data_IF_593463950801
#
_entry.id   IF_593463950801
#
_cell.length_a   1.000
_cell.length_b   1.000
_cell.length_c   1.000
_cell.angle_alpha   90.00
_cell.angle_beta   90.00
_cell.angle_gamma   90.00
#
_symmetry.space_group_name_H-M   'P 1'
#
loop_
_entity.id
_entity.type
_entity.pdbx_description
1 polymer ?
#
# COMPACT_ATOMS: atom_id res chain seq x y z
N UNK A 1 11.76 -52.58 -25.25
CA UNK A 1 10.81 -53.43 -26.09
C UNK A 1 9.39 -53.38 -26.18
N UNK A 2 8.76 -54.66 -25.70
CA UNK A 2 7.68 -55.02 -24.98
C UNK A 2 6.58 -53.87 -24.93
N UNK A 3 7.05 -52.92 -23.88
CA UNK A 3 6.01 -52.11 -23.22
C UNK A 3 5.48 -50.96 -24.21
N UNK A 4 6.54 -50.70 -25.07
CA UNK A 4 6.22 -49.22 -26.01
C UNK A 4 4.69 -50.16 -26.95
N UNK A 5 4.82 -51.63 -27.24
CA UNK A 5 3.97 -51.97 -28.58
C UNK A 5 2.75 -52.10 -28.14
N UNK A 6 2.93 -52.46 -26.74
CA UNK A 6 1.58 -53.08 -25.79
C UNK A 6 0.74 -51.61 -25.77
N UNK A 7 1.67 -50.44 -25.57
CA UNK A 7 1.07 -49.28 -25.03
C UNK A 7 -0.17 -49.12 -26.23
N UNK A 8 0.81 -48.79 -27.63
CA UNK A 8 0.27 -48.51 -29.07
C UNK A 8 -0.95 -49.88 -29.15
N UNK A 9 -0.59 -50.92 -28.74
CA UNK A 9 -1.46 -51.83 -29.19
C UNK A 9 -2.96 -51.69 -28.32
N UNK A 10 -3.32 -51.46 -26.82
CA UNK A 10 -4.33 -50.71 -26.14
C UNK A 10 -4.40 -49.34 -26.90
N UNK A 11 -4.12 -49.13 -27.18
CA UNK A 11 -4.25 -47.17 -27.39
C UNK A 11 -5.47 -47.14 -28.81
N UNK A 12 -4.26 -48.27 -29.68
CA UNK A 12 -5.44 -48.25 -31.16
C UNK A 12 -6.78 -49.36 -31.06
N UNK A 13 -6.81 -50.12 -30.00
CA UNK A 13 -8.12 -50.82 -30.16
C UNK A 13 -8.75 -50.10 -29.04
N UNK A 14 -8.63 -49.35 -28.16
CA UNK A 14 -9.53 -48.51 -27.39
C UNK A 14 -9.44 -47.41 -28.68
N UNK A 15 -9.59 -46.72 -29.13
CA UNK A 15 -9.91 -45.76 -30.31
C UNK A 15 -10.99 -46.02 -30.87
N UNK A 16 -10.47 -47.39 -31.97
CA UNK A 16 -11.31 -48.01 -32.67
C UNK A 16 -13.13 -48.58 -31.87
N UNK A 17 -12.40 -48.62 -30.31
CA UNK A 17 -14.30 -48.52 -29.67
C UNK A 17 -14.57 -47.52 -29.56
N UNK A 18 -13.91 -46.27 -29.53
CA UNK A 18 -14.96 -45.41 -29.03
C UNK A 18 -15.87 -45.10 -30.05
N UNK A 19 -14.50 -44.98 -31.40
CA UNK A 19 -15.39 -45.00 -32.79
C UNK A 19 -16.51 -45.58 -33.01
N UNK A 20 -16.69 -47.04 -32.60
CA UNK A 20 -17.93 -47.65 -32.42
C UNK A 20 -19.26 -47.70 -31.38
N UNK A 21 -19.17 -46.83 -30.52
CA UNK A 21 -19.61 -46.32 -29.88
C UNK A 21 -20.16 -44.57 -29.31
N UNK A 22 -20.08 -44.15 -31.06
CA UNK A 22 -20.19 -42.64 -30.86
C UNK A 22 -20.97 -41.65 -29.96
N UNK A 23 -22.20 -42.44 -29.48
CA UNK A 23 -23.27 -41.37 -28.82
C UNK A 23 -23.08 -41.85 -27.33
N UNK A 24 -22.11 -42.80 -27.05
CA UNK A 24 -22.09 -42.74 -25.42
C UNK A 24 -20.86 -42.09 -25.14
N UNK A 25 -19.61 -42.20 -26.51
CA UNK A 25 -18.37 -41.22 -26.31
C UNK A 25 -18.98 -40.06 -26.42
N UNK A 26 -19.76 -39.00 -27.20
CA UNK A 26 -20.31 -37.92 -27.25
C UNK A 26 -20.91 -37.38 -25.95
N UNK A 27 -21.35 -37.90 -25.29
CA UNK A 27 -22.25 -37.67 -23.97
C UNK A 27 -21.04 -37.29 -22.93
N UNK A 28 -19.96 -38.51 -22.69
CA UNK A 28 -18.81 -38.24 -22.00
C UNK A 28 -18.16 -37.18 -21.83
N UNK A 29 -17.75 -37.24 -23.17
CA UNK A 29 -16.90 -35.94 -23.90
C UNK A 29 -17.31 -34.94 -23.55
N UNK A 30 -18.51 -34.75 -23.57
CA UNK A 30 -19.51 -32.99 -23.00
C UNK A 30 -19.23 -32.57 -22.10
N UNK A 31 -19.46 -33.98 -20.89
CA UNK A 31 -19.59 -33.90 -19.82
C UNK A 31 -18.54 -33.55 -19.08
N UNK A 32 -17.57 -34.03 -19.17
CA UNK A 32 -16.11 -33.83 -19.14
C UNK A 32 -15.61 -32.65 -19.28
N UNK A 33 -15.79 -32.05 -20.71
CA UNK A 33 -15.63 -30.80 -20.78
C UNK A 33 -16.44 -29.77 -20.05
N UNK A 34 -17.40 -30.04 -19.91
CA UNK A 34 -18.27 -28.86 -18.98
C UNK A 34 -17.97 -29.21 -17.09
N UNK A 35 -17.29 -30.44 -17.30
CA UNK A 35 -16.67 -30.33 -15.53
C UNK A 35 -15.91 -29.41 -15.61
N UNK A 36 -14.65 -29.92 -16.48
CA UNK A 36 -13.32 -29.15 -16.47
C UNK A 36 -13.67 -27.82 -16.57
N UNK A 37 -14.73 -27.24 -17.34
CA UNK A 37 -14.84 -25.98 -17.49
C UNK A 37 -15.22 -24.88 -16.36
N UNK A 38 -15.86 -25.60 -15.85
CA UNK A 38 -16.17 -25.13 -14.54
C UNK A 38 -15.70 -25.02 -13.20
N UNK A 39 -14.75 -26.59 -13.10
CA UNK A 39 -13.14 -25.99 -12.45
C UNK A 39 -12.37 -24.87 -12.51
N UNK A 40 -12.12 -24.89 -14.01
CA UNK A 40 -11.39 -23.63 -14.42
C UNK A 40 -11.64 -22.37 -14.39
N UNK A 41 -13.48 -21.73 -14.37
CA UNK A 41 -13.69 -20.55 -14.27
C UNK A 41 -13.29 -19.64 -13.56
N UNK A 42 -13.08 -20.69 -12.22
CA UNK A 42 -12.67 -19.52 -10.85
C UNK A 42 -11.08 -19.26 -10.70
N UNK A 43 -10.48 -19.78 -11.34
CA UNK A 43 -8.62 -19.39 -11.44
C UNK A 43 -8.69 -18.58 -12.61
N UNK A 44 -9.40 -19.17 -13.92
CA UNK A 44 -9.04 -18.03 -14.82
C UNK A 44 -9.76 -16.55 -14.72
N UNK A 45 -11.12 -16.63 -13.91
CA UNK A 45 -11.91 -15.12 -13.77
C UNK A 45 -10.56 -14.40 -12.49
N UNK A 46 -10.01 -15.44 -11.24
CA UNK A 46 -9.36 -14.60 -10.70
C UNK A 46 -7.97 -14.08 -11.35
N UNK A 47 -7.77 -14.91 -12.23
CA UNK A 47 -6.53 -14.31 -13.06
C UNK A 47 -6.35 -13.28 -14.23
N UNK A 48 -7.44 -13.25 -14.71
CA UNK A 48 -8.00 -12.33 -15.89
C UNK A 48 -8.30 -10.87 -14.71
N UNK A 49 -8.99 -10.99 -13.67
CA UNK A 49 -9.05 -9.74 -12.96
C UNK A 49 -7.48 -9.14 -12.14
N UNK A 50 -7.28 -9.77 -11.67
CA UNK A 50 -5.45 -9.43 -10.93
C UNK A 50 -4.85 -8.66 -11.85
N UNK A 51 -4.74 -9.15 -13.39
CA UNK A 51 -4.27 -8.89 -14.50
C UNK A 51 -4.50 -7.42 -14.93
N UNK A 52 -5.99 -7.53 -14.95
CA UNK A 52 -6.81 -5.98 -14.96
C UNK A 52 -6.75 -5.41 -14.28
N UNK A 53 -6.15 -5.38 -13.30
CA UNK A 53 -6.24 -4.48 -11.69
C UNK A 53 -5.16 -4.08 -11.85
N UNK A 54 -3.76 -4.87 -12.17
CA UNK A 54 -2.39 -4.54 -12.21
C UNK A 54 -1.92 -3.72 -13.28
N UNK A 55 -2.78 -3.76 -14.66
CA UNK A 55 -2.38 -3.23 -15.65
C UNK A 55 -3.30 -1.67 -15.52
N UNK A 56 -4.83 -1.70 -14.99
CA UNK A 56 -5.23 -0.90 -14.64
C UNK A 56 -3.95 0.56 -13.61
N UNK A 57 -3.84 -0.43 -12.56
CA UNK A 57 -3.01 0.60 -11.53
C UNK A 57 -1.18 0.71 -11.95
N UNK A 58 -1.02 0.13 -13.03
CA UNK A 58 0.27 0.40 -13.58
C UNK A 58 -0.03 1.38 -14.64
N UNK A 59 -1.01 1.37 -15.19
CA UNK A 59 -1.77 2.72 -16.05
C UNK A 59 -2.02 3.85 -15.77
N UNK A 60 -2.13 3.62 -14.77
CA UNK A 60 -2.72 4.94 -13.88
C UNK A 60 -1.63 5.67 -13.34
N UNK A 61 -0.56 4.53 -12.76
CA UNK A 61 0.82 5.28 -12.11
C UNK A 61 1.83 5.31 -13.52
N UNK A 62 1.29 5.38 -14.83
CA UNK A 62 2.36 5.84 -15.52
C UNK A 62 1.27 6.63 -16.29
N UNK A 63 0.39 7.28 -16.02
CA UNK A 63 -0.41 8.44 -17.01
C UNK A 63 -0.67 9.50 -16.31
N UNK A 64 -0.07 9.80 -15.07
CA UNK A 64 -0.34 10.99 -14.23
C UNK A 64 1.03 11.57 -13.31
N UNK A 65 1.63 10.57 -13.36
CA UNK A 65 3.20 11.20 -13.06
C UNK A 65 4.39 9.96 -13.85
N UNK A 66 4.55 10.44 -15.10
CA UNK A 66 5.81 9.43 -15.55
C UNK A 66 6.95 10.41 -14.28
N UNK A 67 7.26 9.43 -13.14
CA UNK A 67 8.53 9.49 -12.67
C UNK A 67 9.22 9.69 -13.20
N UNK A 68 10.46 11.19 -13.40
CA UNK A 68 11.40 10.99 -14.05
C UNK A 68 12.12 10.13 -14.08
N UNK A 69 12.85 10.03 -14.93
CA UNK A 69 14.16 9.13 -15.02
C UNK A 69 15.12 9.51 -13.67
N UNK A 70 15.72 8.34 -13.17
CA UNK A 70 16.86 9.15 -12.43
C UNK A 70 16.00 9.27 -11.09
N UNK A 71 14.57 9.03 -10.84
CA UNK A 71 13.45 9.36 -9.76
C UNK A 71 14.86 8.03 -8.72
N UNK A 72 15.05 8.15 -7.80
CA UNK A 72 15.54 7.07 -6.63
C UNK A 72 14.88 7.23 -4.65
N UNK A 73 13.99 6.56 -4.64
CA UNK A 73 13.46 6.59 -3.27
C UNK A 73 13.99 5.46 -2.33
N UNK A 74 14.19 6.24 -1.61
CA UNK A 74 14.82 5.51 -0.10
C UNK A 74 13.45 5.00 0.77
N UNK A 75 13.34 4.15 1.55
CA UNK A 75 12.29 3.82 2.60
C UNK A 75 12.45 3.09 3.46
N UNK A 76 12.35 3.40 4.71
CA UNK A 76 12.38 2.49 5.76
C UNK A 76 10.97 2.51 6.36
N UNK A 77 10.46 0.93 6.66
CA UNK A 77 9.60 0.66 7.22
C UNK A 77 9.46 0.15 8.51
N UNK A 78 9.20 0.60 9.57
CA UNK A 78 9.65 0.31 11.03
C UNK A 78 8.61 -0.91 11.08
N UNK A 79 7.82 -1.70 10.40
CA UNK A 79 6.62 -2.63 10.87
C UNK A 79 7.43 -4.03 10.85
N UNK A 80 8.47 -3.82 10.08
CA UNK A 80 9.47 -5.01 9.68
C UNK A 80 10.83 -5.11 11.17
N UNK A 81 11.30 -3.67 10.81
CA UNK A 81 13.00 -3.38 12.07
C UNK A 81 12.32 -2.53 13.43
N UNK A 82 11.14 -2.81 13.62
CA UNK A 82 10.56 -1.49 14.90
C UNK A 82 10.96 0.07 14.34
N UNK A 83 9.89 0.80 15.18
CA UNK A 83 10.07 2.39 14.98
C UNK A 83 11.88 3.02 14.90
N UNK A 84 12.28 3.64 14.62
CA UNK A 84 13.20 4.29 14.37
C UNK A 84 12.97 6.16 15.18
N UNK A 85 13.83 6.43 16.23
CA UNK A 85 13.67 7.88 17.03
C UNK A 85 14.75 8.59 15.60
N UNK A 86 14.15 10.04 15.64
CA UNK A 86 14.66 11.03 15.16
C UNK A 86 16.69 11.04 14.87
N UNK A 87 17.13 11.14 16.13
CA UNK A 87 18.44 10.63 16.16
C UNK A 87 19.21 9.78 15.94
N UNK A 88 18.71 8.50 15.34
CA UNK A 88 18.98 8.00 14.39
C UNK A 88 18.56 7.56 13.30
N UNK A 89 18.16 8.35 12.53
CA UNK A 89 17.82 9.09 11.23
C UNK A 89 17.96 10.30 10.77
N UNK A 90 18.44 10.91 11.55
CA UNK A 90 18.75 12.01 11.74
C UNK A 90 20.15 12.49 10.43
N UNK A 91 21.49 11.46 10.70
CA UNK A 91 22.21 10.99 9.46
C UNK A 91 22.23 11.06 8.22
N UNK A 92 21.74 9.80 8.63
CA UNK A 92 21.03 9.15 7.07
C UNK A 92 20.18 10.36 6.01
N UNK A 93 19.63 10.92 6.80
CA UNK A 93 18.49 11.93 6.10
C UNK A 93 19.72 13.04 5.56
N UNK A 94 20.63 13.31 6.08
CA UNK A 94 21.41 14.15 5.85
C UNK A 94 22.36 14.28 4.77
N UNK A 95 22.47 12.78 4.92
CA UNK A 95 23.56 12.66 3.88
C UNK A 95 22.55 12.66 2.90
N UNK A 96 21.54 12.05 2.87
CA UNK A 96 20.79 11.50 1.47
C UNK A 96 20.44 12.94 0.86
N UNK A 97 19.98 14.26 1.39
CA UNK A 97 19.51 15.43 1.51
C UNK A 97 20.38 16.15 1.09
N UNK A 98 21.80 16.14 1.23
CA UNK A 98 23.00 16.96 1.11
C UNK A 98 23.82 16.17 0.20
N UNK A 99 25.03 15.66 0.45
CA UNK A 99 26.28 14.91 -0.27
C UNK A 99 26.36 14.07 -0.70
N UNK A 100 24.99 12.84 -0.98
CA UNK A 100 24.62 12.27 -1.82
C UNK A 100 24.74 12.25 -3.20
N UNK A 101 23.85 13.54 -3.84
CA UNK A 101 23.68 13.95 -4.61
C UNK A 101 24.70 14.55 -5.69
N UNK A 102 25.82 14.94 -4.77
CA UNK A 102 27.49 15.41 -5.29
C UNK A 102 27.71 14.42 -5.62
N UNK A 103 28.08 13.29 -4.69
CA UNK A 103 29.07 11.87 -4.78
C UNK A 103 28.20 11.45 -6.03
N UNK A 104 27.44 11.16 -6.36
CA UNK A 104 26.61 10.39 -7.63
C UNK A 104 26.39 11.46 -8.45
N UNK A 105 26.63 12.22 -8.73
CA UNK A 105 26.98 13.43 -9.68
C UNK A 105 25.69 13.85 -10.34
N UNK A 106 24.43 13.58 -9.98
CA UNK A 106 23.35 13.99 -10.50
C UNK A 106 22.83 15.17 -10.23
N UNK A 107 22.65 16.02 -11.05
CA UNK A 107 21.58 17.54 -10.80
C UNK A 107 20.40 16.98 -10.17
N UNK A 108 20.26 17.59 -8.99
CA UNK A 108 19.36 17.93 -7.89
C UNK A 108 17.67 18.51 -8.11
N UNK A 109 17.01 17.81 -9.13
CA UNK A 109 15.59 18.91 -9.45
C UNK A 109 14.97 18.52 -8.38
N UNK A 110 14.51 17.83 -7.24
CA UNK A 110 13.55 17.73 -6.28
C UNK A 110 13.84 16.77 -5.61
N UNK A 111 14.25 17.21 -4.00
CA UNK A 111 14.09 16.00 -2.92
C UNK A 111 13.39 16.20 -2.12
N UNK A 112 12.68 14.97 -1.98
CA UNK A 112 11.32 15.20 -0.63
C UNK A 112 11.64 14.26 0.42
N UNK A 113 11.78 14.57 1.64
CA UNK A 113 11.54 13.75 2.72
C UNK A 113 10.03 14.05 2.98
N UNK A 114 9.53 12.89 3.23
CA UNK A 114 8.31 12.05 4.10
C UNK A 114 9.27 11.32 5.57
N UNK A 115 8.46 11.61 6.49
CA UNK A 115 8.67 10.88 7.74
C UNK A 115 6.83 11.17 8.70
N UNK A 116 6.73 9.77 9.28
CA UNK A 116 5.35 9.62 9.39
C UNK A 116 5.68 9.09 11.05
N UNK A 117 5.17 9.16 12.35
CA UNK A 117 5.02 8.65 13.46
C UNK A 117 4.30 7.36 13.28
N UNK A 118 4.75 6.88 14.72
CA UNK A 118 3.46 5.65 15.02
C UNK A 118 2.33 5.98 15.81
N UNK A 119 1.53 5.12 15.84
CA UNK A 119 0.25 5.28 15.59
C UNK A 119 -0.37 6.42 17.09
N UNK A 120 -0.64 7.02 17.23
CA UNK A 120 -0.74 7.65 18.17
C UNK A 120 -2.58 8.12 18.46
N UNK A 121 -2.93 8.03 20.14
CA UNK A 121 -3.98 7.72 20.43
C UNK A 121 -4.65 9.49 21.34
N UNK A 122 -5.62 9.98 20.29
CA UNK A 122 -5.89 11.40 20.96
C UNK A 122 -6.85 11.45 21.76
N UNK A 123 -6.94 12.32 22.41
CA UNK A 123 -7.49 12.44 23.76
C UNK A 123 -8.56 13.68 23.64
N UNK A 124 -9.60 14.23 24.67
CA UNK A 124 -9.68 15.59 24.73
C UNK A 124 -9.30 16.18 25.90
N UNK A 125 -9.04 17.44 25.68
CA UNK A 125 -8.67 18.29 27.04
C UNK A 125 -9.09 18.16 28.36
N UNK A 126 -8.24 17.71 29.53
CA UNK A 126 -8.45 17.18 30.62
C UNK A 126 -9.09 15.71 31.19
N UNK A 127 -8.40 14.98 29.98
CA UNK A 127 -8.26 13.62 30.34
C UNK A 127 -7.36 12.96 31.45
N UNK A 128 -7.54 12.24 31.87
CA UNK A 128 -6.42 11.95 33.20
C UNK A 128 -5.81 10.72 32.69
N UNK A 129 -6.45 9.65 32.62
CA UNK A 129 -6.42 8.21 32.24
C UNK A 129 -5.99 7.96 30.59
N UNK A 130 -4.81 7.82 30.23
CA UNK A 130 -4.69 7.94 28.54
C UNK A 130 -4.67 6.33 28.52
N UNK A 131 -4.34 5.62 29.46
CA UNK A 131 -4.16 3.85 29.22
C UNK A 131 -5.36 3.31 29.07
N UNK A 132 -6.56 4.36 29.47
CA UNK A 132 -8.06 3.20 28.49
C UNK A 132 -8.17 3.60 27.65
N UNK A 133 -8.37 2.78 26.82
CA UNK A 133 -8.59 3.07 25.39
C UNK A 133 -9.90 3.50 24.71
N UNK A 134 -10.85 2.79 25.99
CA UNK A 134 -12.52 3.64 25.47
C UNK A 134 -12.62 4.92 25.42
N UNK A 135 -11.86 5.81 26.17
CA UNK A 135 -11.15 7.31 26.03
C UNK A 135 -10.69 8.13 24.81
N UNK A 136 -10.61 6.39 24.22
CA UNK A 136 -9.98 7.55 22.62
C UNK A 136 -10.49 7.90 22.16
N UNK A 137 -10.70 9.38 21.27
CA UNK A 137 -11.48 9.53 20.41
C UNK A 137 -11.01 8.87 19.00
N UNK A 138 -10.04 9.21 19.07
CA UNK A 138 -9.56 8.44 17.44
C UNK A 138 -7.56 8.23 17.65
N UNK A 139 -7.42 7.13 16.59
CA UNK A 139 -5.81 6.30 16.67
C UNK A 139 -5.53 7.33 15.02
N UNK A 140 -4.12 8.41 15.05
CA UNK A 140 -3.55 9.01 14.22
C UNK A 140 -2.07 8.32 13.93
N UNK A 141 -1.74 8.98 12.64
CA UNK A 141 -0.36 9.66 12.18
C UNK A 141 -0.16 10.50 12.31
N UNK A 142 1.13 11.25 13.09
CA UNK A 142 1.41 12.61 12.17
C UNK A 142 2.64 12.25 11.32
N UNK A 143 2.60 12.71 9.92
CA UNK A 143 3.51 13.04 9.31
C UNK A 143 3.38 14.81 8.65
N UNK A 144 4.91 14.64 8.49
CA UNK A 144 5.59 15.92 7.30
C UNK A 144 5.97 15.30 5.99
N UNK A 145 5.70 16.06 5.39
CA UNK A 145 6.53 15.98 3.80
C UNK A 145 6.67 17.35 3.25
N UNK A 146 8.15 17.28 2.64
CA UNK A 146 8.64 18.68 1.33
C UNK A 146 7.71 19.01 0.87
N UNK A 147 7.51 19.99 0.65
CA UNK A 147 6.97 21.07 -0.50
C UNK A 147 5.40 20.77 -0.33
N UNK A 148 4.72 20.32 0.63
CA UNK A 148 3.67 19.83 0.75
C UNK A 148 2.25 21.01 0.62
N UNK A 149 3.05 22.27 1.30
CA UNK A 149 2.38 23.45 0.94
C UNK A 149 2.07 23.64 -0.58
N UNK A 150 3.16 24.01 -1.32
CA UNK A 150 2.83 24.10 -2.44
C UNK A 150 1.39 22.90 -3.30
N UNK A 151 1.50 21.78 -3.31
CA UNK A 151 0.18 20.88 -3.26
C UNK A 151 -0.98 20.51 -2.64
N UNK A 152 -0.89 21.86 -1.73
CA UNK A 152 -2.35 21.76 -0.80
C UNK A 152 -3.15 23.03 -0.91
N UNK A 153 -4.84 23.14 -0.91
CA UNK A 153 -5.23 24.13 -0.90
C UNK A 153 -5.42 24.39 0.93
N UNK A 154 -5.49 25.32 1.43
CA UNK A 154 -5.70 25.68 2.71
C UNK A 154 -7.25 26.17 2.55
N UNK A 155 -8.12 25.38 3.37
CA UNK A 155 -9.29 25.59 3.41
C UNK A 155 -9.80 26.76 4.28
N UNK A 156 -9.29 26.02 5.48
CA UNK A 156 -9.46 26.88 6.90
C UNK A 156 -8.41 26.86 7.58
N UNK A 157 -8.34 27.77 8.46
CA UNK A 157 -7.05 27.83 9.42
C UNK A 157 -5.60 28.99 9.04
N UNK A 158 -4.60 28.52 9.33
CA UNK A 158 -2.79 28.52 8.54
C UNK A 158 -2.12 27.65 8.65
N UNK A 159 -1.15 27.37 8.46
CA UNK A 159 0.00 26.80 8.42
C UNK A 159 0.65 26.70 9.63
N UNK A 160 0.86 25.35 9.75
CA UNK A 160 1.68 25.24 11.07
C UNK A 160 2.81 26.07 11.38
N UNK A 161 2.86 27.01 12.16
CA UNK A 161 4.49 27.25 13.09
C UNK A 161 5.28 26.55 13.62
N UNK A 162 6.35 26.63 12.92
CA UNK A 162 7.73 25.91 13.36
C UNK A 162 7.87 26.31 15.27
N UNK A 163 7.43 24.89 16.20
CA UNK A 163 7.82 25.21 17.43
C UNK A 163 8.82 24.43 17.97
N UNK A 164 9.90 25.25 18.86
CA UNK A 164 11.35 24.79 19.46
C UNK A 164 11.02 24.22 20.74
N UNK A 165 10.46 24.81 21.35
CA UNK A 165 9.69 24.34 22.88
C UNK A 165 8.54 23.25 22.75
N UNK A 166 9.62 21.95 23.57
CA UNK A 166 8.92 20.98 23.79
C UNK A 166 7.58 20.86 24.70
N UNK A 167 7.30 22.09 25.27
CA UNK A 167 6.05 21.95 25.92
C UNK A 167 4.93 23.10 25.38
N UNK A 168 5.42 23.69 24.03
CA UNK A 168 3.83 24.31 23.59
C UNK A 168 3.25 23.56 22.55
N UNK A 169 2.31 23.74 22.16
CA UNK A 169 1.00 23.08 21.55
C UNK A 169 1.48 22.63 20.10
N UNK A 170 1.42 21.71 19.48
CA UNK A 170 1.67 21.36 18.17
C UNK A 170 1.04 21.37 17.11
N UNK A 171 0.72 22.77 16.60
CA UNK A 171 -0.55 23.01 15.15
C UNK A 171 0.45 22.45 14.67
N UNK A 172 -1.11 21.34 14.03
CA UNK A 172 -0.82 20.49 12.91
C UNK A 172 -2.48 20.87 11.97
N UNK A 173 -1.86 20.25 10.50
CA UNK A 173 -3.01 20.28 9.54
C UNK A 173 -3.55 18.91 9.44
N UNK A 174 -4.95 18.91 9.28
CA UNK A 174 -5.99 17.61 8.71
C UNK A 174 -6.63 18.15 7.23
N UNK A 175 -6.77 16.86 6.73
CA UNK A 175 -7.19 16.82 5.49
C UNK A 175 -9.09 17.65 5.89
N UNK A 176 -9.80 18.15 4.88
CA UNK A 176 -11.18 18.19 4.98
C UNK A 176 -12.24 17.32 5.22
N UNK A 177 -11.96 15.93 4.41
CA UNK A 177 -12.28 14.68 4.73
C UNK A 177 -12.31 13.82 6.27
N UNK A 178 -11.35 14.38 7.07
CA UNK A 178 -10.93 13.72 8.18
C UNK A 178 -11.67 14.74 9.38
N UNK A 179 -11.46 16.17 8.83
CA UNK A 179 -12.05 17.08 9.95
C UNK A 179 -13.24 17.04 10.03
N UNK A 180 -14.13 16.68 8.80
CA UNK A 180 -15.77 16.61 8.49
C UNK A 180 -16.02 15.42 9.29
N UNK A 181 -15.26 14.34 9.23
CA UNK A 181 -15.61 12.84 9.57
C UNK A 181 -15.77 12.92 11.03
N UNK A 182 -14.60 13.89 11.53
CA UNK A 182 -14.83 13.58 13.14
C UNK A 182 -15.29 14.82 13.81
N UNK A 183 -15.86 16.20 12.62
CA UNK A 183 -16.24 17.14 13.55
C UNK A 183 -15.52 18.06 13.78
N UNK A 184 -14.40 18.14 13.62
CA UNK A 184 -13.08 18.99 14.24
C UNK A 184 -12.78 20.72 13.48
N UNK A 185 -13.11 21.49 14.28
CA UNK A 185 -12.86 22.89 13.82
C UNK A 185 -11.54 23.80 14.12
N UNK A 186 -11.32 24.55 13.29
CA UNK A 186 -10.01 25.17 13.48
C UNK A 186 -9.49 25.48 14.57
N UNK A 187 -8.78 25.27 16.00
CA UNK A 187 -8.56 25.84 16.47
C UNK A 187 -8.72 25.06 18.16
N UNK A 188 -9.26 23.98 18.01
CA UNK A 188 -9.40 22.91 19.01
C UNK A 188 -8.20 22.39 19.53
N UNK A 189 -8.15 22.08 20.80
CA UNK A 189 -6.78 21.34 21.37
C UNK A 189 -7.27 19.62 21.66
N UNK A 190 -6.19 19.31 20.99
CA UNK A 190 -6.40 17.52 21.83
C UNK A 190 -4.99 16.98 22.26
N UNK A 191 -5.05 16.22 23.17
CA UNK A 191 -4.24 15.32 23.87
C UNK A 191 -3.49 14.23 22.75
N UNK A 192 -2.29 13.82 22.14
CA UNK A 192 -1.65 13.22 21.73
C UNK A 192 -0.59 12.03 22.68
N UNK A 193 -1.20 10.71 22.48
CA UNK A 193 -0.71 9.95 23.62
C UNK A 193 -0.25 8.69 23.12
N UNK A 194 0.91 8.22 22.79
CA UNK A 194 1.23 6.75 22.23
C UNK A 194 1.99 5.86 23.47
N UNK A 195 1.55 5.01 23.86
CA UNK A 195 1.75 3.77 24.50
C UNK A 195 2.88 2.83 24.23
N UNK A 196 3.57 2.83 23.04
CA UNK A 196 4.43 2.30 22.49
C UNK A 196 6.00 2.83 22.93
N UNK A 197 5.79 4.01 24.18
CA UNK A 197 6.94 4.70 24.42
C UNK A 197 7.11 3.96 25.88
#
# INVERSE_FOLDING_TARGET
>A
MSIFHRIHTTLIITLKRLWAQRGLTLVTTIGLTAAVAIIMVVPLYADAISFRILEQKLSEASGEESRPPFTYMFNYIGSWHGPLQWEDVEPADSYLMGAAYTTLGFPRQLAVHHFETSLYQLFAPGTTSYENDQLTLVRLNFATTSHIADYITLNEGQFPNIVSDPNASLEILISQTIADTLGWQVGEQYIAFNNDE
#
